data_IF_116905046108
#
_entry.id   IF_116905046108
#
_cell.length_a   1.000
_cell.length_b   1.000
_cell.length_c   1.000
_cell.angle_alpha   90.00
_cell.angle_beta   90.00
_cell.angle_gamma   90.00
#
_symmetry.space_group_name_H-M   'P 1'
#
loop_
_entity.id
_entity.type
_entity.pdbx_description
1 polymer ?
#
# COMPACT_ATOMS: atom_id res chain seq x y z
N UNK A 1 -6.52 26.33 5.91
CA UNK A 1 -6.31 26.24 7.43
C UNK A 1 -7.74 24.96 8.32
N UNK A 2 -8.47 24.92 7.34
CA UNK A 2 -9.59 24.34 8.11
C UNK A 2 -9.28 22.75 8.37
N UNK A 3 -8.79 21.94 7.56
CA UNK A 3 -8.23 21.02 7.48
C UNK A 3 -6.95 20.53 8.43
N UNK A 4 -6.12 21.66 9.00
CA UNK A 4 -5.01 21.63 9.85
C UNK A 4 -5.54 21.69 10.61
N UNK A 5 -6.59 21.95 11.50
CA UNK A 5 -7.21 22.48 12.94
C UNK A 5 -7.25 20.87 13.17
N UNK A 6 -8.78 20.43 12.18
CA UNK A 6 -9.56 19.57 12.66
C UNK A 6 -8.90 18.45 12.76
N UNK A 7 -7.69 17.89 11.55
CA UNK A 7 -6.49 16.75 11.82
C UNK A 7 -5.99 16.76 13.26
N UNK A 8 -5.41 18.13 13.62
CA UNK A 8 -4.85 18.06 15.09
C UNK A 8 -5.91 18.16 16.01
N UNK A 9 -6.96 17.96 16.06
CA UNK A 9 -7.78 17.64 16.83
C UNK A 9 -7.94 15.70 16.90
N UNK A 10 -8.23 15.71 15.79
CA UNK A 10 -8.27 14.30 15.78
C UNK A 10 -6.64 13.58 16.48
N UNK A 11 -6.11 14.02 15.86
CA UNK A 11 -4.30 13.44 16.45
C UNK A 11 -4.76 13.82 17.76
N UNK A 12 -5.05 14.57 18.72
CA UNK A 12 -4.85 14.70 19.94
C UNK A 12 -6.06 13.89 20.46
N UNK A 13 -7.12 13.36 19.75
CA UNK A 13 -7.96 12.04 20.10
C UNK A 13 -7.09 10.86 20.43
N UNK A 14 -6.06 10.75 19.12
CA UNK A 14 -5.52 9.12 18.74
C UNK A 14 -4.72 8.75 20.37
N UNK A 15 -3.94 10.35 20.29
CA UNK A 15 -2.66 10.18 21.02
C UNK A 15 -3.64 10.30 22.95
N UNK A 16 -4.31 10.75 23.29
CA UNK A 16 -4.87 10.80 24.17
C UNK A 16 -5.36 9.46 24.90
N UNK A 17 -5.67 8.25 24.14
CA UNK A 17 -6.49 6.79 24.20
C UNK A 17 -5.56 6.08 24.75
N UNK A 18 -5.60 4.94 25.64
CA UNK A 18 -4.57 4.36 26.36
C UNK A 18 -4.22 3.51 25.51
N UNK A 19 -4.50 2.41 24.53
CA UNK A 19 -4.42 1.68 23.62
C UNK A 19 -3.52 2.45 22.69
N UNK A 20 -3.71 3.46 22.34
CA UNK A 20 -2.37 4.08 21.39
C UNK A 20 -1.09 4.39 22.08
N UNK A 21 -1.04 4.45 23.54
CA UNK A 21 -0.07 4.49 24.38
C UNK A 21 0.42 2.98 24.08
N UNK A 22 -0.52 1.72 24.60
CA UNK A 22 -0.08 0.91 25.07
C UNK A 22 0.46 -0.54 23.87
N UNK A 23 0.05 0.33 22.41
CA UNK A 23 -0.48 -0.38 20.68
C UNK A 23 1.53 -0.21 20.69
N UNK A 24 2.31 0.38 21.63
CA UNK A 24 3.23 1.16 21.17
C UNK A 24 3.72 1.72 19.69
N UNK A 25 2.90 2.31 19.27
CA UNK A 25 2.61 3.44 17.81
C UNK A 25 2.10 2.20 17.06
N UNK A 26 0.80 1.31 17.36
CA UNK A 26 0.32 0.81 16.06
C UNK A 26 1.46 -0.84 16.02
N UNK A 27 1.60 -1.11 16.96
CA UNK A 27 2.71 -2.79 16.55
C UNK A 27 1.45 -3.34 16.16
N UNK A 28 1.86 -3.89 14.89
CA UNK A 28 0.67 -4.78 14.10
C UNK A 28 0.69 -6.01 15.40
N UNK A 29 1.24 -6.70 16.21
CA UNK A 29 1.19 -7.77 16.61
C UNK A 29 0.50 -7.53 18.14
N UNK A 30 0.26 -6.21 18.63
CA UNK A 30 -0.70 -5.96 19.86
C UNK A 30 -2.25 -6.02 18.95
N UNK A 31 -2.35 -5.61 18.24
CA UNK A 31 -3.95 -5.56 17.76
C UNK A 31 -4.01 -6.78 17.10
N UNK A 32 -3.02 -7.57 16.49
CA UNK A 32 -3.34 -9.77 16.77
C UNK A 32 -3.96 -10.07 18.20
N UNK A 33 -3.15 -9.43 19.17
CA UNK A 33 -2.97 -9.87 20.52
C UNK A 33 -4.05 -9.42 21.32
N UNK A 34 -4.74 -8.33 20.88
CA UNK A 34 -6.08 -7.36 21.17
C UNK A 34 -7.10 -8.11 21.05
N UNK A 35 -6.94 -8.32 19.46
CA UNK A 35 -8.42 -9.39 19.01
C UNK A 35 -8.35 -11.32 19.32
N UNK A 36 -6.98 -11.32 19.90
CA UNK A 36 -7.15 -12.62 20.63
C UNK A 36 -7.66 -12.90 22.20
N UNK A 37 -7.66 -12.15 22.45
CA UNK A 37 -8.08 -11.71 24.11
C UNK A 37 -9.31 -11.43 24.22
N UNK A 38 -10.27 -10.89 22.79
CA UNK A 38 -11.49 -10.61 22.72
C UNK A 38 -11.98 -12.10 22.63
N UNK A 39 -11.69 -12.92 21.26
CA UNK A 39 -11.94 -14.05 20.90
C UNK A 39 -12.02 -14.91 22.16
N UNK A 40 -11.02 -15.11 22.89
CA UNK A 40 -11.22 -15.51 24.00
C UNK A 40 -12.09 -15.83 25.21
N UNK A 41 -11.88 -14.49 25.61
CA UNK A 41 -13.17 -14.00 26.58
C UNK A 41 -14.46 -13.93 26.62
N UNK A 42 -14.86 -13.30 24.97
CA UNK A 42 -16.17 -13.15 24.25
C UNK A 42 -16.27 -14.67 24.20
N UNK A 43 -15.97 -15.61 23.74
CA UNK A 43 -16.76 -17.54 23.12
C UNK A 43 -17.01 -17.05 22.07
N UNK A 44 -16.83 -16.10 21.23
CA UNK A 44 -18.16 -16.10 20.15
C UNK A 44 -17.24 -15.41 18.69
N UNK A 45 -18.47 -16.10 18.22
CA UNK A 45 -17.15 -16.19 16.52
C UNK A 45 -18.78 -16.28 15.64
N UNK A 46 -19.91 -15.96 15.78
CA UNK A 46 -21.39 -15.94 15.14
C UNK A 46 -21.45 -14.53 15.11
N UNK A 47 -21.09 -13.67 14.09
CA UNK A 47 -20.75 -12.27 13.85
C UNK A 47 -20.83 -12.06 12.53
N UNK A 48 -21.36 -10.72 12.22
CA UNK A 48 -20.92 -10.46 10.75
C UNK A 48 -19.55 -10.55 10.03
N UNK A 49 -19.03 -9.87 11.18
CA UNK A 49 -17.39 -9.45 10.71
C UNK A 49 -16.64 -11.06 10.51
N UNK A 50 -17.36 -12.29 10.26
CA UNK A 50 -17.12 -14.03 10.41
C UNK A 50 -17.43 -13.65 9.12
N UNK A 51 -19.12 -13.60 8.64
CA UNK A 51 -19.90 -14.30 7.65
C UNK A 51 -19.70 -14.58 6.27
N UNK A 52 -18.12 -14.36 5.60
CA UNK A 52 -17.36 -14.90 3.87
C UNK A 52 -16.56 -16.28 4.85
N UNK A 53 -16.20 -16.14 5.56
CA UNK A 53 -15.41 -17.55 6.33
C UNK A 53 -16.36 -18.45 7.33
N UNK A 54 -17.73 -18.05 7.45
CA UNK A 54 -18.06 -19.71 8.43
C UNK A 54 -19.59 -18.61 8.13
N UNK A 55 -20.42 -20.09 8.33
CA UNK A 55 -21.95 -19.97 8.27
C UNK A 55 -21.92 -19.37 10.06
N UNK A 56 -23.06 -17.69 9.79
CA UNK A 56 -23.17 -17.66 11.12
C UNK A 56 -23.89 -18.24 11.79
N UNK A 57 -25.34 -19.16 11.28
CA UNK A 57 -26.22 -19.83 11.70
C UNK A 57 -26.50 -21.20 12.16
N UNK A 58 -25.13 -21.39 12.03
CA UNK A 58 -24.05 -22.51 12.62
C UNK A 58 -23.98 -22.01 14.41
N UNK A 59 -24.20 -23.47 14.98
CA UNK A 59 -23.20 -23.50 16.05
C UNK A 59 -22.13 -23.91 15.98
N UNK A 60 -21.21 -23.16 16.46
CA UNK A 60 -19.54 -23.52 16.65
C UNK A 60 -19.14 -23.76 18.58
N UNK A 61 -18.45 -24.92 18.78
CA UNK A 61 -17.87 -25.18 19.99
C UNK A 61 -16.33 -24.84 19.69
N UNK A 62 -15.58 -25.33 20.95
CA UNK A 62 -13.94 -25.41 21.24
C UNK A 62 -13.44 -24.42 20.38
N UNK A 63 -13.72 -23.35 20.87
CA UNK A 63 -12.96 -21.59 19.83
C UNK A 63 -11.68 -21.86 20.88
N UNK A 64 -10.71 -22.18 19.95
CA UNK A 64 -9.11 -22.06 20.15
C UNK A 64 -8.75 -21.17 19.49
N UNK A 65 -7.47 -20.28 19.92
CA UNK A 65 -7.13 -18.80 19.11
C UNK A 65 -5.43 -19.40 19.68
N UNK A 66 -4.46 -19.61 18.26
CA UNK A 66 -3.21 -18.84 18.27
C UNK A 66 -2.53 -18.58 17.50
N UNK A 67 -1.75 -17.24 18.21
CA UNK A 67 -0.94 -16.56 17.90
C UNK A 67 0.34 -17.03 17.08
N UNK A 68 0.48 -16.38 15.69
CA UNK A 68 1.94 -16.47 15.20
C UNK A 68 1.90 -17.81 14.52
N UNK A 69 0.96 -19.00 15.00
CA UNK A 69 1.17 -20.44 14.43
C UNK A 69 1.22 -20.37 12.75
N UNK A 70 2.46 -20.77 12.35
CA UNK A 70 2.79 -20.89 11.51
C UNK A 70 3.37 -19.76 10.75
N UNK A 71 3.71 -18.80 11.48
CA UNK A 71 4.16 -17.46 10.97
C UNK A 71 2.47 -16.47 9.92
N UNK A 72 1.45 -16.94 10.43
CA UNK A 72 0.06 -16.06 10.42
C UNK A 72 -0.16 -15.78 12.16
N UNK A 73 -0.66 -14.17 12.01
CA UNK A 73 -1.01 -13.60 13.09
C UNK A 73 -1.71 -14.09 14.14
N UNK A 74 -3.29 -14.44 13.39
CA UNK A 74 -3.92 -15.72 14.10
C UNK A 74 -4.29 -16.79 13.59
N UNK A 75 -4.64 -17.63 13.77
CA UNK A 75 -5.09 -19.18 13.59
C UNK A 75 -6.44 -19.13 14.82
N UNK A 76 -7.62 -19.20 14.33
CA UNK A 76 -9.01 -19.65 15.12
C UNK A 76 -9.36 -21.05 14.73
N UNK A 77 -9.22 -21.71 15.58
CA UNK A 77 -9.84 -23.38 15.35
C UNK A 77 -11.10 -22.86 15.61
N UNK A 78 -12.43 -23.47 15.15
CA UNK A 78 -13.67 -24.22 16.00
C UNK A 78 -14.21 -25.04 15.22
N UNK A 79 -15.07 -26.02 16.04
CA UNK A 79 -15.80 -27.47 16.14
C UNK A 79 -16.97 -27.05 15.55
N UNK A 80 -17.74 -27.21 14.02
CA UNK A 80 -18.97 -26.69 13.97
C UNK A 80 -19.71 -28.45 14.58
N UNK A 81 -21.08 -27.75 14.14
CA UNK A 81 -21.84 -28.89 15.04
C UNK A 81 -21.93 -30.78 14.07
N UNK A 82 -20.89 -30.81 13.42
CA UNK A 82 -20.60 -31.99 12.69
C UNK A 82 -19.39 -32.52 13.28
N UNK A 83 -18.98 -32.04 13.72
CA UNK A 83 -17.47 -32.39 14.80
C UNK A 83 -16.57 -31.61 13.98
N UNK A 84 -16.78 -31.34 12.78
CA UNK A 84 -15.53 -30.65 11.92
C UNK A 84 -14.58 -29.34 11.99
N UNK A 85 -13.76 -29.53 12.12
CA UNK A 85 -12.78 -28.24 12.63
C UNK A 85 -12.84 -27.13 11.32
N UNK A 86 -13.27 -26.42 11.45
CA UNK A 86 -13.04 -25.21 10.82
C UNK A 86 -11.73 -24.41 11.29
N UNK A 87 -11.11 -23.78 10.43
CA UNK A 87 -9.82 -23.21 10.44
C UNK A 87 -10.23 -21.84 9.66
N UNK A 88 -9.56 -20.61 10.45
CA UNK A 88 -9.75 -19.48 10.20
C UNK A 88 -8.60 -18.57 10.07
N UNK A 89 -7.70 -18.01 9.26
CA UNK A 89 -6.98 -17.19 9.41
C UNK A 89 -6.99 -15.77 9.62
N UNK A 90 -6.23 -15.27 10.15
CA UNK A 90 -6.34 -13.70 10.01
C UNK A 90 -4.97 -12.87 9.74
N UNK A 91 -4.56 -12.57 8.75
CA UNK A 91 -3.65 -12.00 8.35
C UNK A 91 -4.15 -10.30 8.68
N UNK A 92 -2.95 -9.57 9.65
CA UNK A 92 -3.37 -7.93 9.93
C UNK A 92 -2.33 -7.40 9.30
N UNK A 93 -3.20 -6.02 8.99
CA UNK A 93 -2.47 -4.79 8.00
C UNK A 93 -2.76 -3.67 8.67
N UNK A 94 -2.15 -3.37 9.99
CA UNK A 94 -2.09 -2.07 10.17
C UNK A 94 -1.03 -1.15 10.49
N UNK A 95 -0.01 -1.75 9.91
CA UNK A 95 1.35 -0.67 9.42
C UNK A 95 1.81 -1.34 8.30
N UNK A 96 1.34 -2.12 7.58
CA UNK A 96 1.93 -2.64 6.36
C UNK A 96 0.94 -1.79 5.63
N UNK A 97 1.10 -2.67 4.05
CA UNK A 97 0.23 -2.76 2.99
C UNK A 97 -0.67 -3.96 3.19
N UNK A 98 -1.50 -4.92 1.98
CA UNK A 98 -1.45 -5.95 2.11
C UNK A 98 -0.42 -6.49 0.98
N UNK A 99 -0.40 -7.97 1.13
CA UNK A 99 0.84 -8.23 0.43
C UNK A 99 0.52 -9.73 -0.03
N UNK A 100 0.04 -9.59 -1.37
CA UNK A 100 -0.56 -10.94 -2.02
C UNK A 100 -0.11 -12.70 -2.40
N UNK A 101 1.42 -11.60 -2.48
CA UNK A 101 2.34 -13.62 -1.91
C UNK A 101 2.62 -13.52 -0.39
N UNK A 102 1.95 -12.72 -0.11
CA UNK A 102 2.13 -13.29 1.76
C UNK A 102 0.98 -14.28 1.76
N UNK A 103 -0.25 -13.86 1.73
CA UNK A 103 -1.54 -14.54 1.59
C UNK A 103 -1.79 -15.71 0.83
N UNK A 104 -1.02 -15.92 -0.85
CA UNK A 104 -1.03 -17.06 -1.51
C UNK A 104 -0.72 -18.37 -0.98
N UNK A 105 0.77 -17.90 -0.40
CA UNK A 105 1.60 -18.69 0.84
C UNK A 105 0.80 -19.18 1.63
N UNK A 106 0.00 -18.15 2.30
CA UNK A 106 -0.86 -18.76 3.51
C UNK A 106 -2.02 -19.99 3.09
N UNK A 107 -2.40 -19.75 1.91
CA UNK A 107 -3.68 -20.57 1.75
C UNK A 107 -2.96 -22.01 1.29
N UNK A 108 -1.66 -22.15 0.59
CA UNK A 108 -0.76 -23.19 0.50
C UNK A 108 -0.84 -23.84 1.87
N UNK A 109 -0.47 -23.66 2.94
CA UNK A 109 -0.22 -24.00 4.25
C UNK A 109 -1.37 -24.77 4.59
N UNK A 110 -2.89 -24.34 4.45
CA UNK A 110 -4.03 -25.29 4.90
C UNK A 110 -4.91 -24.75 3.74
N UNK A 111 -5.50 -25.72 2.43
CA UNK A 111 -6.31 -25.59 1.50
C UNK A 111 -7.75 -25.70 2.02
N UNK A 112 -7.63 -25.52 3.20
CA UNK A 112 -9.28 -25.73 3.64
C UNK A 112 -9.68 -24.62 4.58
N UNK A 113 -8.66 -23.91 4.97
CA UNK A 113 -8.83 -22.69 5.91
C UNK A 113 -9.13 -21.39 5.19
N UNK A 114 -9.99 -20.55 5.65
CA UNK A 114 -10.39 -19.18 5.21
C UNK A 114 -9.66 -18.44 5.74
N UNK A 115 -9.16 -17.34 4.76
CA UNK A 115 -8.63 -16.03 5.61
C UNK A 115 -9.51 -14.67 5.21
N UNK A 116 -8.98 -14.18 6.63
CA UNK A 116 -9.41 -12.35 6.92
C UNK A 116 -8.15 -11.64 6.73
N UNK A 117 -8.17 -10.79 5.71
CA UNK A 117 -7.18 -9.64 5.83
C UNK A 117 -7.92 -8.54 6.03
N UNK A 118 -7.34 -8.61 8.05
CA UNK A 118 -7.82 -7.85 8.65
C UNK A 118 -7.16 -6.30 8.37
N UNK A 119 -7.08 -5.40 7.47
CA UNK A 119 -6.53 -3.83 6.66
C UNK A 119 -7.40 -2.70 7.04
N UNK A 120 -6.41 -1.53 7.20
CA UNK A 120 -6.65 0.06 7.31
C UNK A 120 -7.30 0.47 5.49
N UNK A 121 -6.44 -0.23 4.77
CA UNK A 121 -6.93 0.08 3.26
C UNK A 121 -7.29 -1.22 2.59
N UNK A 122 -8.45 -0.87 1.26
CA UNK A 122 -8.03 -1.86 -0.08
C UNK A 122 -7.26 -2.37 -0.49
N UNK A 123 -6.74 -3.38 -0.93
CA UNK A 123 -5.77 -3.85 -1.40
C UNK A 123 -5.82 -3.78 -2.77
N UNK A 124 -4.06 -3.19 -3.37
CA UNK A 124 -4.47 -3.01 -4.98
C UNK A 124 -4.66 -4.17 -6.03
N UNK A 125 -5.17 -5.17 -5.36
CA UNK A 125 -5.08 -6.24 -5.85
C UNK A 125 -6.44 -7.16 -5.32
N UNK A 126 -7.05 -8.39 -6.59
CA UNK A 126 -7.33 -9.50 -6.30
C UNK A 126 -7.43 -10.15 -4.95
N UNK A 127 -8.56 -10.58 -4.68
CA UNK A 127 -8.00 -11.46 -2.96
C UNK A 127 -7.63 -13.06 -3.81
N UNK A 128 -6.99 -13.70 -3.70
CA UNK A 128 -7.01 -15.20 -3.34
C UNK A 128 -8.58 -15.55 -2.94
N UNK A 129 -9.32 -16.93 -3.90
CA UNK A 129 -10.39 -16.94 -3.53
C UNK A 129 -10.55 -17.21 -2.12
N UNK A 130 -10.01 -18.12 -0.74
CA UNK A 130 -10.23 -18.35 0.25
C UNK A 130 -10.08 -17.17 0.75
N UNK A 131 -9.99 -15.90 0.70
CA UNK A 131 -9.38 -14.81 1.43
C UNK A 131 -10.43 -13.65 1.82
N UNK A 132 -11.03 -12.83 2.55
CA UNK A 132 -11.96 -11.95 2.50
C UNK A 132 -11.60 -10.85 2.95
N UNK A 133 -11.53 -9.45 2.56
CA UNK A 133 -11.23 -8.29 3.40
C UNK A 133 -12.16 -7.86 4.48
N UNK A 134 -11.92 -7.49 5.53
CA UNK A 134 -12.30 -6.09 6.89
C UNK A 134 -11.58 -5.35 6.73
N UNK A 135 -12.54 -4.19 7.10
CA UNK A 135 -12.16 -3.08 7.56
C UNK A 135 -12.16 -3.09 8.97
N UNK A 136 -10.88 -2.25 9.68
CA UNK A 136 -11.39 -2.00 11.39
C UNK A 136 -12.27 -1.21 11.81
N UNK A 137 -13.20 -0.53 11.09
CA UNK A 137 -14.27 0.16 10.93
C UNK A 137 -15.14 -1.51 11.59
N UNK A 138 -15.24 -2.43 10.33
CA UNK A 138 -15.79 -3.87 10.98
C UNK A 138 -15.67 -4.07 11.92
N UNK A 139 -13.78 -4.25 12.64
CA UNK A 139 -13.45 -4.72 14.08
C UNK A 139 -13.98 -4.17 15.11
N UNK A 140 -14.19 -2.65 15.26
CA UNK A 140 -14.56 -1.94 16.19
C UNK A 140 -16.09 -2.37 16.28
N UNK A 141 -17.01 -2.55 15.01
CA UNK A 141 -18.24 -2.73 15.13
C UNK A 141 -18.26 -4.22 16.04
N UNK A 142 -17.91 -5.23 15.20
CA UNK A 142 -17.70 -6.36 16.23
C UNK A 142 -17.40 -6.22 18.08
N UNK A 143 -16.05 -5.17 18.75
CA UNK A 143 -15.93 -5.60 19.40
C UNK A 143 -16.85 -4.70 19.83
N UNK A 144 -18.26 -3.67 19.54
CA UNK A 144 -18.92 -3.04 20.32
C UNK A 144 -20.09 -3.89 20.91
N UNK A 145 -20.45 -5.26 19.62
CA UNK A 145 -21.42 -5.80 19.88
C UNK A 145 -20.91 -7.07 20.66
N UNK A 146 -19.70 -6.78 21.81
CA UNK A 146 -19.23 -8.12 23.00
C UNK A 146 -19.07 -7.16 24.05
N UNK A 147 -19.62 -5.82 24.12
CA UNK A 147 -19.28 -5.03 25.07
C UNK A 147 -19.88 -5.47 26.58
N UNK A 148 -21.39 -6.11 26.50
CA UNK A 148 -21.99 -7.25 27.62
C UNK A 148 -21.33 -8.47 27.48
N UNK A 149 -20.49 -8.60 26.77
CA UNK A 149 -19.91 -10.24 26.94
C UNK A 149 -18.89 -10.17 28.22
N UNK A 150 -17.93 -9.27 28.32
CA UNK A 150 -17.27 -9.15 29.11
C UNK A 150 -17.17 -8.36 30.52
N UNK A 151 -15.96 -8.82 31.25
CA UNK A 151 -15.71 -8.07 32.50
C UNK A 151 -15.91 -6.60 32.41
N UNK A 152 -16.13 -5.63 33.57
CA UNK A 152 -16.48 -4.46 32.85
C UNK A 152 -15.17 -3.57 32.85
N UNK A 153 -13.91 -4.28 33.76
CA UNK A 153 -12.52 -3.63 33.27
C UNK A 153 -12.34 -3.20 32.16
N UNK A 154 -12.58 -4.99 31.18
CA UNK A 154 -12.15 -5.29 30.05
C UNK A 154 -13.13 -4.62 29.09
N UNK A 155 -14.36 -4.50 29.60
CA UNK A 155 -15.48 -3.27 28.74
C UNK A 155 -14.57 -1.87 28.74
N UNK A 156 -14.46 -1.20 29.37
CA UNK A 156 -13.77 0.21 29.05
C UNK A 156 -12.74 0.30 28.26
N UNK A 157 -12.20 -1.01 28.57
CA UNK A 157 -10.28 -1.01 27.92
C UNK A 157 -11.08 -1.17 26.69
N UNK A 158 -11.70 -1.92 25.84
CA UNK A 158 -12.56 -1.89 24.53
C UNK A 158 -12.68 -0.90 24.20
N UNK A 159 -13.20 0.09 24.99
CA UNK A 159 -14.44 1.41 24.27
C UNK A 159 -13.34 2.21 24.23
N UNK A 160 -12.14 2.47 25.00
CA UNK A 160 -11.01 3.32 24.61
C UNK A 160 -10.51 2.97 23.35
N UNK A 161 -10.14 1.65 22.92
CA UNK A 161 -9.62 0.87 21.55
C UNK A 161 -10.80 1.23 20.45
N UNK A 162 -11.84 1.03 21.04
CA UNK A 162 -12.85 1.29 19.86
C UNK A 162 -12.64 2.96 19.38
N UNK A 163 -13.05 3.90 19.98
CA UNK A 163 -12.77 5.24 19.97
C UNK A 163 -11.35 5.70 19.13
N UNK A 164 -10.17 5.28 19.84
CA UNK A 164 -9.12 5.22 18.84
C UNK A 164 -9.06 4.91 17.76
N UNK A 165 -9.62 3.52 17.62
CA UNK A 165 -9.50 3.08 16.22
C UNK A 165 -10.29 3.51 15.01
N UNK A 166 -11.87 4.10 15.56
CA UNK A 166 -12.32 4.89 14.49
C UNK A 166 -11.97 6.37 14.71
N UNK A 167 -11.00 6.73 15.08
CA UNK A 167 -10.01 7.94 14.90
C UNK A 167 -9.25 8.16 14.27
N UNK A 168 -8.52 6.82 14.39
CA UNK A 168 -7.51 6.49 12.92
C UNK A 168 -8.06 5.82 11.94
N UNK A 169 -9.34 5.74 11.72
CA UNK A 169 -9.81 5.77 10.08
C UNK A 169 -10.01 6.95 9.67
N UNK A 170 -10.97 7.93 10.59
CA UNK A 170 -11.36 9.03 10.22
C UNK A 170 -9.79 9.97 9.79
N UNK A 171 -8.97 9.97 10.89
CA UNK A 171 -7.81 11.02 10.31
C UNK A 171 -6.78 10.36 8.84
N UNK A 172 -6.70 9.00 8.48
CA UNK A 172 -6.14 8.30 7.52
C UNK A 172 -7.07 8.79 6.03
N UNK A 173 -8.73 8.72 6.28
CA UNK A 173 -9.30 9.15 5.56
C UNK A 173 -9.45 10.84 5.21
N UNK A 174 -9.27 11.70 6.43
CA UNK A 174 -9.05 12.93 5.73
C UNK A 174 -7.78 13.41 5.47
N UNK A 175 -6.68 12.74 5.29
CA UNK A 175 -5.10 12.80 4.87
C UNK A 175 -4.78 12.23 3.59
N UNK A 176 -5.02 11.30 3.14
CA UNK A 176 -4.67 10.58 2.38
C UNK A 176 -5.95 10.66 1.07
N UNK A 177 -6.87 11.27 0.80
CA UNK A 177 -7.78 11.40 0.10
C UNK A 177 -7.83 13.44 -0.31
N UNK A 178 -7.31 13.31 0.40
CA UNK A 178 -6.68 15.29 -0.24
C UNK A 178 -6.67 15.41 -1.84
N UNK A 179 -6.61 16.40 -2.20
CA UNK A 179 -6.49 16.72 -3.50
C UNK A 179 -5.56 17.04 -4.27
N UNK A 180 -4.65 17.56 -3.25
CA UNK A 180 -2.91 17.97 -3.86
C UNK A 180 -1.93 16.56 -3.76
N UNK A 181 -1.55 16.77 -4.81
CA UNK A 181 -0.27 15.13 -4.66
C UNK A 181 0.57 14.85 -3.74
N UNK A 182 0.93 16.46 -3.26
CA UNK A 182 1.80 16.47 -2.07
C UNK A 182 1.00 16.35 -0.77
N UNK A 183 1.11 15.67 0.24
CA UNK A 183 1.29 15.97 1.52
C UNK A 183 1.19 17.22 1.88
N UNK A 184 0.08 17.97 1.84
CA UNK A 184 0.52 19.77 2.35
C UNK A 184 1.52 19.92 3.30
N UNK A 185 2.34 20.65 3.36
CA UNK A 185 3.29 21.32 4.71
C UNK A 185 2.23 21.27 6.11
N UNK A 186 1.11 21.86 6.12
CA UNK A 186 0.32 21.54 7.07
C UNK A 186 0.10 20.12 7.69
N UNK A 187 -0.27 19.74 6.64
CA UNK A 187 -0.58 17.43 7.23
C UNK A 187 1.00 17.16 7.62
N UNK A 188 2.16 17.34 7.25
CA UNK A 188 3.30 16.95 7.82
C UNK A 188 3.40 17.35 9.11
N UNK A 189 3.40 18.90 9.05
CA UNK A 189 3.25 19.21 10.93
C UNK A 189 2.42 18.39 11.37
N UNK A 190 1.53 18.03 11.22
CA UNK A 190 0.44 16.86 12.15
C UNK A 190 1.08 15.72 12.16
N UNK A 191 1.25 15.49 10.81
CA UNK A 191 1.67 13.84 11.29
C UNK A 191 3.39 13.83 11.95
N UNK A 192 4.19 14.96 12.02
CA UNK A 192 5.16 15.22 12.95
C UNK A 192 5.47 14.70 14.27
N UNK A 193 6.00 13.72 14.46
CA UNK A 193 6.38 12.98 15.86
C UNK A 193 4.74 12.13 15.92
N UNK A 194 4.10 11.81 15.08
CA UNK A 194 3.21 10.96 14.89
C UNK A 194 3.32 9.41 14.30
N UNK A 195 3.56 8.62 15.47
CA UNK A 195 4.18 7.26 14.75
C UNK A 195 3.63 6.55 13.99
N UNK A 196 2.05 7.07 13.40
CA UNK A 196 1.65 6.43 12.14
C UNK A 196 2.36 7.22 11.11
N UNK A 197 3.07 8.01 11.11
CA UNK A 197 3.44 8.82 9.68
C UNK A 197 3.48 8.01 8.58
N UNK A 198 4.64 6.82 8.87
CA UNK A 198 5.16 6.49 7.81
C UNK A 198 4.02 5.20 7.17
N UNK A 199 2.77 4.58 7.75
CA UNK A 199 1.73 3.79 7.50
C UNK A 199 1.32 5.02 6.65
N UNK A 200 0.80 6.20 6.84
CA UNK A 200 0.02 6.94 5.97
C UNK A 200 0.79 7.75 4.77
N UNK A 201 2.14 7.79 4.78
CA UNK A 201 3.02 7.96 3.72
C UNK A 201 2.17 6.97 2.62
N UNK A 202 2.44 5.46 3.17
CA UNK A 202 2.38 4.40 2.56
C UNK A 202 1.13 4.10 2.08
N UNK A 203 0.46 4.36 2.27
CA UNK A 203 -1.55 4.57 2.20
C UNK A 203 -1.55 5.61 0.81
N UNK A 204 -0.99 6.90 1.14
CA UNK A 204 -1.00 7.60 0.21
C UNK A 204 -0.42 7.44 -1.11
N UNK A 205 0.76 6.90 -1.11
CA UNK A 205 1.17 6.40 -2.31
C UNK A 205 1.08 5.03 -3.02
N UNK A 206 0.64 3.91 -2.30
CA UNK A 206 -0.62 3.30 -2.71
C UNK A 206 -1.56 3.13 -3.27
N UNK A 207 -2.48 4.59 -2.88
CA UNK A 207 -3.87 5.32 -3.34
C UNK A 207 -3.29 5.92 -4.34
N UNK A 208 -2.41 6.44 -4.79
CA UNK A 208 -1.92 6.99 -6.11
C UNK A 208 -1.52 6.14 -7.45
N UNK A 209 -0.68 4.64 -6.56
CA UNK A 209 -0.83 3.77 -7.44
C UNK A 209 -1.65 2.90 -7.95
N UNK A 210 -2.74 2.50 -7.30
CA UNK A 210 -4.14 2.10 -8.01
C UNK A 210 -5.04 3.02 -8.69
N UNK A 211 -4.86 4.62 -8.87
CA UNK A 211 -5.63 5.51 -9.47
C UNK A 211 -4.39 5.09 -11.07
N UNK A 212 -3.54 4.40 -11.40
CA UNK A 212 -2.87 4.13 -12.87
C UNK A 212 -3.01 2.48 -13.29
N UNK A 213 -3.14 2.12 -12.09
CA UNK A 213 -3.25 -0.05 -12.50
C UNK A 213 -4.25 -0.33 -13.16
N UNK A 214 -5.34 0.77 -13.81
CA UNK A 214 -6.10 0.40 -14.86
C UNK A 214 -5.58 0.19 -16.10
N UNK A 215 -4.66 0.79 -15.91
CA UNK A 215 -3.96 0.99 -17.32
C UNK A 215 -3.39 0.23 -18.36
N UNK A 216 -3.29 -1.55 -17.52
CA UNK A 216 -3.31 -2.86 -18.12
C UNK A 216 -1.28 -3.01 -18.02
N UNK A 217 -0.65 -2.69 -17.28
CA UNK A 217 0.55 -2.62 -16.94
C UNK A 217 0.86 -2.35 -15.36
N UNK A 218 1.85 -3.04 -15.40
CA UNK A 218 2.66 -3.76 -13.90
C UNK A 218 2.79 -2.03 -13.34
N UNK A 219 2.33 -2.00 -11.79
CA UNK A 219 2.50 -0.94 -11.44
C UNK A 219 3.46 -1.41 -9.65
N UNK A 220 3.97 -0.38 -9.30
CA UNK A 220 4.44 -0.41 -7.97
C UNK A 220 4.31 0.68 -7.34
N UNK A 221 4.84 0.75 -5.80
CA UNK A 221 4.96 1.55 -4.78
C UNK A 221 6.35 0.81 -3.95
N UNK A 222 7.08 1.59 -3.37
CA UNK A 222 7.70 1.36 -2.21
C UNK A 222 8.84 2.70 -2.06
N UNK A 223 9.50 2.53 -1.27
CA UNK A 223 10.77 3.31 -0.44
C UNK A 223 12.21 3.01 -0.69
N UNK A 224 12.69 4.07 -1.65
CA UNK A 224 14.17 4.69 -1.94
C UNK A 224 14.79 5.42 -1.51
N UNK A 225 15.89 4.78 -0.33
CA UNK A 225 16.75 6.01 -0.04
C UNK A 225 15.86 6.81 0.93
N UNK A 226 14.65 6.49 1.58
CA UNK A 226 14.05 6.96 3.07
C UNK A 226 13.08 7.84 1.81
N UNK A 227 12.71 8.07 0.90
CA UNK A 227 11.95 8.50 0.32
C UNK A 227 10.80 7.75 -0.73
N UNK A 228 9.23 7.76 -0.33
CA UNK A 228 8.75 7.13 -1.31
C UNK A 228 8.57 6.96 -2.38
N UNK A 229 7.99 6.34 -3.24
CA UNK A 229 7.82 6.23 -4.91
C UNK A 229 6.63 5.27 -5.12
N UNK A 230 6.01 5.44 -6.78
CA UNK A 230 5.02 4.97 -7.22
C UNK A 230 5.24 4.66 -8.60
N UNK A 231 5.04 4.29 -9.44
CA UNK A 231 5.36 3.47 -10.74
C UNK A 231 4.79 3.10 -11.55
N UNK A 232 4.92 2.53 -13.16
CA UNK A 232 4.34 1.80 -13.48
C UNK A 232 5.61 1.04 -14.71
N UNK A 233 5.47 0.09 -14.71
CA UNK A 233 6.79 -0.72 -15.79
C UNK A 233 5.97 -1.17 -17.03
N UNK A 234 6.40 -0.23 -18.06
CA UNK A 234 6.33 -0.54 -19.70
C UNK A 234 6.96 -1.88 -19.93
N UNK A 235 6.39 -2.92 -20.27
CA UNK A 235 7.36 -3.91 -20.58
C UNK A 235 8.13 -3.60 -22.52
N UNK A 236 8.65 -4.51 -22.95
CA UNK A 236 9.28 -4.42 -24.14
C UNK A 236 9.40 -5.92 -24.59
N UNK A 237 8.26 -6.33 -25.64
CA UNK A 237 8.51 -7.78 -25.86
C UNK A 237 9.59 -8.03 -26.11
N UNK A 238 10.22 -9.62 -25.89
CA UNK A 238 11.76 -9.55 -26.36
C UNK A 238 12.95 -9.25 -25.63
N UNK A 239 12.78 -8.42 -24.45
CA UNK A 239 13.77 -8.21 -24.08
C UNK A 239 13.24 -8.24 -22.20
N UNK A 240 14.12 -8.14 -20.97
CA UNK A 240 13.92 -8.22 -20.10
C UNK A 240 14.01 -6.60 -19.44
N UNK A 241 14.26 -6.05 -20.26
CA UNK A 241 14.69 -4.71 -19.81
C UNK A 241 12.94 -3.97 -20.10
N UNK A 242 12.41 -2.59 -19.08
CA UNK A 242 11.66 -2.12 -19.22
C UNK A 242 12.01 -0.52 -19.49
N UNK A 243 10.72 0.16 -19.94
CA UNK A 243 10.78 1.66 -19.85
C UNK A 243 9.75 1.92 -18.60
N UNK A 244 10.06 2.72 -17.94
CA UNK A 244 9.11 3.32 -16.40
C UNK A 244 8.92 4.65 -16.31
N UNK A 245 7.53 4.90 -15.93
CA UNK A 245 7.50 6.48 -15.32
C UNK A 245 7.57 6.21 -13.76
N UNK A 246 8.13 6.95 -12.96
CA UNK A 246 8.67 6.75 -11.42
C UNK A 246 8.33 7.99 -11.31
N UNK A 247 7.80 7.85 -10.45
CA UNK A 247 7.85 9.51 -9.23
C UNK A 247 7.73 8.73 -7.94
N UNK A 248 9.08 9.71 -7.55
CA UNK A 248 9.57 9.64 -6.24
C UNK A 248 9.70 11.00 -5.51
N UNK A 249 9.49 11.41 -4.58
CA UNK A 249 9.14 13.05 -3.87
C UNK A 249 8.29 13.58 -4.67
N UNK A 250 9.34 14.64 -5.13
CA UNK A 250 8.50 15.65 -6.10
C UNK A 250 9.13 15.61 -7.49
N UNK A 251 9.60 14.19 -8.09
CA UNK A 251 11.00 13.82 -9.33
C UNK A 251 10.03 13.06 -9.91
N UNK A 252 9.60 13.66 -11.21
CA UNK A 252 8.90 12.68 -12.13
C UNK A 252 9.90 12.23 -13.10
N UNK A 253 10.07 11.23 -13.10
CA UNK A 253 11.26 10.46 -13.67
C UNK A 253 10.75 9.42 -14.58
N UNK A 254 11.32 9.52 -16.44
CA UNK A 254 11.21 8.70 -17.17
C UNK A 254 12.81 7.43 -16.88
N UNK A 255 12.18 6.28 -17.16
CA UNK A 255 13.60 5.48 -16.44
C UNK A 255 13.59 4.34 -17.52
N UNK A 256 14.87 4.06 -17.67
CA UNK A 256 14.98 2.37 -18.02
C UNK A 256 15.91 1.39 -17.52
N UNK A 257 15.41 0.38 -17.08
CA UNK A 257 15.63 -0.85 -15.84
C UNK A 257 16.36 -1.58 -16.80
N UNK A 258 17.56 -1.50 -16.93
CA UNK A 258 17.96 -2.85 -18.12
C UNK A 258 18.07 -4.07 -16.93
N UNK A 259 17.70 -5.28 -17.29
CA UNK A 259 18.11 -6.49 -16.80
C UNK A 259 19.22 -6.88 -16.85
N UNK A 260 19.75 -7.77 -15.76
CA UNK A 260 21.06 -7.78 -15.72
C UNK A 260 21.49 -8.40 -16.76
N UNK A 261 21.02 -9.56 -17.42
CA UNK A 261 21.35 -10.47 -18.34
C UNK A 261 21.65 -8.97 -19.95
N UNK A 262 20.75 -8.67 -20.02
CA UNK A 262 20.82 -7.17 -20.64
C UNK A 262 21.74 -6.69 -21.12
N UNK A 263 22.14 -5.69 -19.97
CA UNK A 263 23.21 -4.94 -19.25
C UNK A 263 24.87 -5.94 -19.65
N UNK A 264 24.94 -7.07 -19.63
CA UNK A 264 25.89 -7.34 -19.60
C UNK A 264 26.38 -7.85 -21.15
N UNK A 265 25.40 -7.50 -22.10
CA UNK A 265 25.67 -7.32 -23.37
C UNK A 265 25.47 -5.93 -24.05
N UNK A 266 25.12 -5.07 -23.05
CA UNK A 266 25.27 -3.80 -23.75
C UNK A 266 26.13 -2.84 -22.77
N UNK A 267 26.88 -2.16 -23.99
CA UNK A 267 28.07 -1.12 -23.64
C UNK A 267 27.79 0.12 -23.43
N UNK A 268 27.83 1.31 -23.44
CA UNK A 268 27.58 2.57 -22.71
C UNK A 268 25.88 2.79 -22.64
N UNK A 269 25.39 2.76 -21.49
CA UNK A 269 23.78 2.97 -21.58
C UNK A 269 23.57 4.23 -21.74
N UNK A 270 24.53 5.13 -21.17
CA UNK A 270 23.84 6.60 -21.08
C UNK A 270 24.11 6.69 -22.86
N UNK A 271 24.81 6.37 -23.66
CA UNK A 271 24.78 6.82 -24.79
C UNK A 271 23.39 5.79 -25.63
N UNK A 272 23.02 4.92 -25.03
CA UNK A 272 21.73 4.25 -25.35
C UNK A 272 20.76 5.10 -24.97
N UNK A 273 20.24 5.43 -23.92
CA UNK A 273 19.60 6.82 -23.15
C UNK A 273 19.81 7.64 -24.10
N UNK A 274 20.97 7.97 -24.54
CA UNK A 274 20.86 9.39 -25.43
C UNK A 274 20.27 9.01 -26.79
N UNK A 275 20.84 7.78 -27.79
CA UNK A 275 20.00 7.66 -28.89
C UNK A 275 18.56 7.16 -28.78
N UNK A 276 17.74 7.11 -27.38
CA UNK A 276 16.41 6.39 -27.15
C UNK A 276 15.91 8.15 -27.53
N UNK A 277 16.36 9.21 -26.60
CA UNK A 277 16.01 10.75 -26.43
C UNK A 277 15.96 11.35 -27.54
N UNK A 278 16.97 11.15 -28.92
CA UNK A 278 16.91 11.76 -29.70
C UNK A 278 16.15 11.28 -31.04
N UNK A 279 16.07 9.78 -30.96
CA UNK A 279 14.59 9.25 -31.79
C UNK A 279 13.32 9.03 -31.39
N UNK A 280 13.18 9.11 -30.28
CA UNK A 280 11.61 9.15 -29.92
C UNK A 280 11.37 10.45 -28.95
N UNK A 281 12.50 11.20 -28.61
CA UNK A 281 12.11 12.66 -27.53
C UNK A 281 11.36 11.94 -26.49
N UNK A 282 11.70 10.88 -26.01
CA UNK A 282 11.36 10.37 -24.71
C UNK A 282 12.61 10.76 -23.94
N UNK A 283 12.14 10.79 -22.58
CA UNK A 283 12.94 12.34 -21.77
C UNK A 283 13.13 13.55 -21.99
N UNK A 284 11.89 14.21 -22.89
CA UNK A 284 12.05 15.53 -23.45
C UNK A 284 10.57 15.80 -22.47
N UNK A 285 10.74 16.62 -21.43
CA UNK A 285 8.98 16.74 -20.57
C UNK A 285 8.41 17.98 -21.03
N UNK A 286 9.09 18.51 -22.23
CA UNK A 286 8.23 19.58 -22.66
C UNK A 286 8.24 21.15 -21.90
N UNK A 287 9.39 21.40 -21.03
CA UNK A 287 9.29 21.96 -19.80
C UNK A 287 8.76 23.85 -20.04
N UNK A 288 8.39 24.35 -20.95
CA UNK A 288 8.45 25.97 -21.02
C UNK A 288 7.02 25.85 -20.86
N UNK A 289 6.01 25.50 -21.34
CA UNK A 289 4.68 25.67 -20.77
C UNK A 289 4.17 24.25 -20.16
N UNK A 290 5.05 23.67 -19.19
CA UNK A 290 3.84 22.54 -18.76
C UNK A 290 3.65 23.57 -17.51
N UNK A 291 2.11 22.64 -17.42
CA UNK A 291 1.47 22.94 -16.17
C UNK A 291 1.99 22.23 -14.81
N UNK A 292 2.45 20.83 -15.13
CA UNK A 292 3.03 19.87 -14.13
C UNK A 292 3.89 20.16 -13.98
N UNK A 293 5.27 19.88 -14.71
CA UNK A 293 6.83 19.84 -14.00
C UNK A 293 7.43 20.78 -14.45
N UNK A 294 8.31 21.32 -14.18
CA UNK A 294 9.77 22.24 -13.45
C UNK A 294 10.90 21.72 -14.08
N UNK A 295 11.73 22.67 -14.42
CA UNK A 295 13.27 22.30 -14.35
C UNK A 295 13.86 21.15 -13.38
N UNK A 296 14.01 20.41 -13.54
CA UNK A 296 15.55 19.92 -12.10
C UNK A 296 16.38 21.02 -12.01
N UNK A 297 17.22 21.29 -11.13
CA UNK A 297 18.51 22.00 -10.82
C UNK A 297 19.87 21.22 -10.94
N UNK A 298 19.84 19.97 -11.33
CA UNK A 298 20.93 18.87 -11.90
C UNK A 298 21.49 19.35 -13.11
N UNK A 299 22.59 19.47 -12.52
CA UNK A 299 23.80 19.83 -14.05
C UNK A 299 24.43 17.99 -14.57
N UNK A 300 24.07 17.21 -13.82
CA UNK A 300 24.17 15.99 -14.51
C UNK A 300 23.05 15.44 -15.27
N UNK A 301 23.39 15.10 -17.16
CA UNK A 301 22.00 14.99 -17.81
C UNK A 301 21.26 13.58 -17.77
N UNK A 302 22.12 12.39 -17.17
CA UNK A 302 22.03 10.89 -16.41
C UNK A 302 22.32 10.97 -15.19
N UNK A 303 21.53 10.14 -14.63
CA UNK A 303 21.34 9.53 -13.34
C UNK A 303 21.08 7.78 -13.74
N UNK A 304 22.43 7.17 -12.46
CA UNK A 304 22.50 6.34 -12.35
C UNK A 304 21.95 5.48 -11.04
N UNK A 305 20.93 4.23 -10.98
CA UNK A 305 20.48 3.33 -9.44
C UNK A 305 21.42 2.20 -9.99
N UNK A 306 22.20 1.61 -9.03
CA UNK A 306 22.67 0.06 -8.96
C UNK A 306 23.54 -0.35 -10.23
N UNK A 307 23.63 0.57 -10.89
CA UNK A 307 24.19 0.29 -12.67
C UNK A 307 23.54 -0.07 -13.68
N UNK A 308 21.95 -0.26 -13.23
CA UNK A 308 21.50 -0.87 -14.15
C UNK A 308 20.04 0.02 -14.61
N UNK A 309 19.73 1.24 -13.46
CA UNK A 309 18.47 2.07 -13.59
C UNK A 309 19.19 3.28 -14.04
N UNK A 310 19.12 3.91 -15.65
CA UNK A 310 19.10 4.96 -15.97
C UNK A 310 18.51 5.88 -16.13
N UNK A 311 17.98 7.42 -15.62
CA UNK A 311 16.78 7.78 -15.70
C UNK A 311 17.14 9.40 -16.42
N UNK A 312 16.29 10.11 -16.47
CA UNK A 312 16.43 12.14 -16.78
C UNK A 312 14.64 12.03 -15.65
N UNK A 313 14.88 13.56 -15.04
CA UNK A 313 13.72 13.52 -14.53
C UNK A 313 13.25 15.20 -14.40
N UNK A 314 12.11 15.52 -14.19
CA UNK A 314 12.04 16.76 -14.23
C UNK A 314 11.26 17.24 -12.57
N UNK A 315 10.99 18.01 -12.35
CA UNK A 315 10.23 18.35 -10.73
C UNK A 315 8.85 19.01 -10.95
N UNK A 316 8.46 18.02 -10.20
CA UNK A 316 6.78 17.71 -9.75
C UNK A 316 6.16 19.35 -9.28
N UNK A 317 5.64 20.52 -9.72
CA UNK A 317 5.27 21.54 -9.15
C UNK A 317 4.39 22.16 -8.12
N UNK A 318 4.39 22.56 -7.27
CA UNK A 318 4.53 22.35 -5.54
C UNK A 318 2.49 22.48 -5.71
N UNK A 319 2.20 23.16 -6.59
CA UNK A 319 0.69 23.75 -6.85
C UNK A 319 -0.29 22.38 -7.49
N UNK A 320 0.68 21.25 -7.97
CA UNK A 320 -0.04 20.12 -8.81
C UNK A 320 -0.76 18.87 -8.03
N UNK A 321 -2.58 19.02 -8.53
CA UNK A 321 -3.10 18.05 -7.80
C UNK A 321 -2.62 16.68 -8.09
N UNK A 322 -3.23 15.56 -7.72
CA UNK A 322 -3.25 14.87 -7.53
C UNK A 322 -4.08 13.80 -8.84
N UNK A 323 -4.94 14.49 -9.25
CA UNK A 323 -5.91 14.05 -10.50
C UNK A 323 -4.79 14.47 -12.08
N UNK A 324 -4.51 16.04 -11.26
CA UNK A 324 -3.54 16.51 -12.53
C UNK A 324 -2.43 15.09 -13.10
N UNK A 325 -1.47 15.25 -11.81
CA UNK A 325 -0.98 14.30 -11.91
C UNK A 325 -1.16 13.32 -12.97
N UNK A 326 -1.90 12.17 -12.11
CA UNK A 326 -2.60 11.12 -12.81
C UNK A 326 -3.08 11.23 -14.16
N UNK A 327 -3.59 12.00 -14.38
CA UNK A 327 -4.03 12.61 -16.48
C UNK A 327 -2.59 13.00 -16.64
N UNK A 328 -1.76 13.41 -16.53
CA UNK A 328 -0.47 13.52 -16.69
C UNK A 328 -0.43 12.66 -17.01
N UNK A 329 0.33 11.15 -16.36
CA UNK A 329 0.92 10.57 -16.42
C UNK A 329 0.29 8.89 -17.22
N UNK A 330 -1.12 9.14 -17.56
CA UNK A 330 -2.10 8.12 -18.41
C UNK A 330 -1.77 9.16 -19.86
N UNK A 331 -1.35 10.16 -19.81
CA UNK A 331 -1.28 11.02 -21.54
C UNK A 331 -0.11 10.43 -21.92
N UNK A 332 1.24 10.51 -20.54
CA UNK A 332 2.60 10.04 -21.30
C UNK A 332 2.54 8.48 -21.30
N UNK A 333 1.88 7.75 -20.61
CA UNK A 333 2.04 6.35 -20.98
C UNK A 333 2.00 5.85 -22.78
N UNK A 334 0.69 6.88 -23.14
CA UNK A 334 0.32 6.37 -24.26
C UNK A 334 1.24 7.05 -25.24
N UNK A 335 2.44 7.78 -24.74
CA UNK A 335 3.39 8.49 -25.68
C UNK A 335 3.92 7.72 -25.66
N UNK A 336 4.85 7.43 -24.40
CA UNK A 336 5.58 6.13 -24.92
C UNK A 336 5.00 4.97 -24.95
N UNK A 337 3.83 4.28 -25.33
CA UNK A 337 3.62 3.03 -25.91
C UNK A 337 4.18 2.95 -27.65
N UNK A 338 3.57 4.41 -28.01
CA UNK A 338 3.90 4.80 -29.30
C UNK A 338 5.27 4.80 -29.82
N UNK A 339 6.29 4.86 -28.93
CA UNK A 339 7.46 4.54 -28.78
C UNK A 339 8.05 3.27 -28.49
N UNK A 340 7.67 2.29 -27.82
CA UNK A 340 8.11 1.41 -27.44
C UNK A 340 8.61 0.42 -28.28
N UNK A 341 8.37 0.25 -29.32
CA UNK A 341 9.07 -0.65 -30.37
C UNK A 341 10.71 0.05 -31.26
N UNK A 342 10.30 1.39 -30.98
CA UNK A 342 12.03 2.42 -31.54
C UNK A 342 12.70 2.07 -30.50
N UNK A 343 12.04 1.79 -28.84
CA UNK A 343 12.97 2.36 -27.87
C UNK A 343 13.86 0.31 -28.12
N UNK A 344 12.75 -0.46 -27.94
CA UNK A 344 13.06 -1.73 -28.20
C UNK A 344 14.23 -2.50 -29.32
N UNK A 345 14.04 -1.65 -30.61
CA UNK A 345 14.74 -1.59 -31.63
C UNK A 345 16.76 -1.57 -31.07
N UNK A 346 16.56 -0.19 -31.02
CA UNK A 346 17.98 0.54 -30.16
C UNK A 346 18.39 -0.37 -29.34
N UNK A 347 17.62 -0.89 -28.24
CA UNK A 347 18.69 -1.63 -27.28
C UNK A 347 19.40 -2.94 -27.67
N UNK A 348 17.86 -3.64 -28.53
CA UNK A 348 18.13 -5.06 -29.44
C UNK A 348 19.47 -4.60 -30.20
N UNK A 349 19.73 -3.80 -31.29
CA UNK A 349 20.88 -3.13 -31.77
C UNK A 349 22.05 -2.82 -31.22
N UNK A 350 21.78 -2.77 -30.19
CA UNK A 350 23.57 -2.34 -28.98
C UNK A 350 23.85 -3.62 -28.30
N UNK A 351 23.12 -4.82 -28.42
CA UNK A 351 23.32 -5.89 -27.89
C UNK A 351 24.22 -7.20 -28.02
N UNK A 352 25.54 -6.04 -28.83
CA UNK A 352 26.63 -6.99 -29.93
C UNK A 352 27.36 -7.56 -28.93
#
# INVERSE_FOLDING_TARGET
MGNYNELLTLRNKIENTLNYQLSLSNLELYHSNLFAVVLEKAGFINHKFFSDVIDINKRYTDLKVYREKNSIDLTIEVTDEKGQTCVIFIENKVKSLPDESQLIRYSEKDPNAKGILLSLVKPGFELPDSWFRRSYGELIEYYGDLLDKVDETFRLFLLDYIEYMKNVEEFIEKICYGESYFLEESNYKVLEGMRLRSVIEKIHYANLQNNISDLGYKTYSGRIRGAHHFGIELTMEGTKSTFDIQIQGNQYRHKVNFSLEDKEKLGDLEKICEIIKKKTCLYNFNLEDNLILEKSSSTKKWKMYDKKDVYDYAHIKKHVSSKELIDYIRTDVKKIEAHLKIVKEIILENMA
#
